data_IF_231660178807
#
_entry.id   IF_231660178807
#
_cell.length_a   1.000
_cell.length_b   1.000
_cell.length_c   1.000
_cell.angle_alpha   90.00
_cell.angle_beta   90.00
_cell.angle_gamma   90.00
#
_symmetry.space_group_name_H-M   'P 1'
#
loop_
_entity.id
_entity.type
_entity.pdbx_description
1 polymer ?
#
# COMPACT_ATOMS: atom_id res chain seq x y z
N UNK A 1 -9.99 11.30 -21.75
CA UNK A 1 -9.88 12.99 -21.65
C UNK A 1 -9.83 13.17 -20.08
N UNK A 2 -8.33 13.77 -20.66
CA UNK A 2 -7.80 14.49 -19.59
C UNK A 2 -8.65 15.83 -18.40
N UNK A 3 -9.23 15.18 -17.19
CA UNK A 3 -9.30 16.30 -16.19
C UNK A 3 -7.97 16.33 -15.07
N UNK A 4 -7.45 17.13 -15.21
CA UNK A 4 -6.27 17.64 -13.71
C UNK A 4 -7.66 18.19 -13.09
N UNK A 5 -7.95 17.63 -11.90
CA UNK A 5 -8.28 18.68 -10.81
C UNK A 5 -7.43 18.49 -9.76
N UNK A 6 -6.36 19.50 -9.39
CA UNK A 6 -6.01 19.65 -8.12
C UNK A 6 -6.26 20.17 -7.29
N UNK A 7 -7.57 19.92 -6.66
CA UNK A 7 -8.42 20.16 -5.25
C UNK A 7 -7.77 20.61 -4.31
N UNK A 8 -7.12 21.37 -3.82
CA UNK A 8 -6.43 21.71 -2.10
C UNK A 8 -7.00 21.49 -1.26
N UNK A 9 -6.89 20.98 -0.39
CA UNK A 9 -7.04 20.13 0.61
C UNK A 9 -6.74 21.19 1.75
N UNK A 10 -8.24 22.34 1.87
CA UNK A 10 -8.17 22.92 3.42
C UNK A 10 -9.49 22.49 4.07
N UNK A 11 -8.49 21.64 5.38
CA UNK A 11 -9.90 21.77 6.36
C UNK A 11 -9.21 20.98 7.45
N UNK A 12 -8.47 22.25 8.46
CA UNK A 12 -8.54 22.27 10.01
C UNK A 12 -8.52 20.87 10.90
N UNK A 13 -7.52 19.99 10.00
CA UNK A 13 -6.65 19.16 11.53
C UNK A 13 -5.50 19.06 11.30
N UNK A 14 -4.61 19.89 12.34
CA UNK A 14 -3.18 19.66 12.33
C UNK A 14 -3.07 18.16 12.12
N UNK A 15 -2.65 17.19 11.41
CA UNK A 15 -2.00 16.13 10.90
C UNK A 15 -0.57 16.68 9.93
N UNK A 16 0.16 16.62 11.20
CA UNK A 16 1.86 17.15 10.62
C UNK A 16 2.09 16.69 8.74
N UNK A 17 2.54 17.36 7.93
CA UNK A 17 2.98 17.41 6.84
C UNK A 17 4.04 16.00 6.81
N UNK A 18 3.54 15.22 5.92
CA UNK A 18 4.24 14.09 5.39
C UNK A 18 3.19 12.90 5.33
N UNK A 19 2.17 12.79 4.74
CA UNK A 19 1.20 11.94 4.13
C UNK A 19 1.48 11.57 2.47
N UNK A 20 1.93 10.45 2.16
CA UNK A 20 2.19 9.79 1.29
C UNK A 20 1.55 10.41 -0.22
N UNK A 21 1.71 10.56 -1.33
CA UNK A 21 0.86 10.54 -2.66
C UNK A 21 -0.15 9.82 -2.47
N UNK A 22 -1.63 10.56 -2.72
CA UNK A 22 -2.71 9.75 -2.41
C UNK A 22 -2.73 8.89 -4.05
N UNK A 23 -3.27 8.17 -4.22
CA UNK A 23 -3.17 7.78 -5.42
C UNK A 23 -4.76 7.39 -6.43
N UNK A 24 -5.55 6.76 -5.34
CA UNK A 24 -6.80 6.58 -5.79
C UNK A 24 -7.90 6.72 -4.85
N UNK A 25 -8.85 7.16 -4.80
CA UNK A 25 -10.05 6.92 -4.65
C UNK A 25 -11.11 6.49 -5.48
N UNK A 26 -12.01 5.47 -5.42
CA UNK A 26 -12.63 4.93 -6.24
C UNK A 26 -14.78 4.94 -6.33
N UNK A 27 -14.98 5.16 -6.78
CA UNK A 27 -16.57 5.93 -6.26
C UNK A 27 -17.58 5.01 -7.12
N UNK A 28 -18.82 4.90 -6.32
CA UNK A 28 -19.77 3.55 -7.05
C UNK A 28 -21.18 4.35 -7.86
N UNK A 29 -21.56 3.41 -8.94
CA UNK A 29 -22.78 3.43 -9.33
C UNK A 29 -23.34 1.79 -9.10
N UNK A 30 -24.13 1.89 -8.30
CA UNK A 30 -25.13 0.32 -8.31
C UNK A 30 -26.39 0.62 -8.76
N UNK A 31 -26.93 -0.28 -10.02
CA UNK A 31 -28.48 -0.61 -10.41
C UNK A 31 -27.85 -1.61 -11.26
N UNK A 32 -28.62 -3.19 -10.95
CA UNK A 32 -28.52 -4.04 -12.02
C UNK A 32 -29.56 -5.09 -11.23
N UNK A 33 -30.74 -5.01 -11.41
CA UNK A 33 -31.84 -6.10 -11.12
C UNK A 33 -32.31 -6.67 -12.34
N UNK A 34 -31.21 -8.31 -12.08
CA UNK A 34 -31.95 -9.41 -12.93
C UNK A 34 -31.91 -10.40 -12.43
N UNK A 35 -32.86 -11.58 -11.85
CA UNK A 35 -32.38 -12.99 -11.66
C UNK A 35 -31.53 -13.54 -12.36
N UNK A 36 -30.50 -13.82 -10.89
CA UNK A 36 -29.18 -14.60 -11.91
C UNK A 36 -28.01 -13.45 -10.93
N UNK A 37 -27.12 -14.18 -10.55
CA UNK A 37 -26.13 -13.89 -9.64
C UNK A 37 -25.84 -12.11 -10.05
N UNK A 38 -25.98 -10.98 -8.36
CA UNK A 38 -26.11 -10.14 -8.88
C UNK A 38 -25.03 -9.57 -8.12
N UNK A 39 -24.63 -8.75 -9.04
CA UNK A 39 -23.33 -7.42 -7.84
C UNK A 39 -24.02 -6.64 -7.47
N UNK A 40 -23.85 -6.52 -5.88
CA UNK A 40 -24.09 -5.95 -4.99
C UNK A 40 -23.72 -4.80 -4.83
N UNK A 41 -22.51 -4.73 -4.62
CA UNK A 41 -21.81 -3.86 -4.71
C UNK A 41 -19.87 -3.93 -5.16
N UNK A 42 -19.30 -2.86 -5.57
CA UNK A 42 -17.74 -2.53 -5.47
C UNK A 42 -17.23 -1.96 -4.22
N UNK A 43 -15.93 -2.67 -3.42
CA UNK A 43 -15.50 -2.04 -2.38
C UNK A 43 -14.22 -1.47 -3.10
N UNK A 44 -13.87 -0.38 -2.15
CA UNK A 44 -13.05 0.54 -2.44
C UNK A 44 -12.05 0.79 -1.66
N UNK A 45 -10.56 1.01 -1.13
CA UNK A 45 -9.52 0.73 -0.63
C UNK A 45 -9.02 2.08 -1.15
N UNK A 46 -8.84 3.08 0.02
CA UNK A 46 -8.03 4.19 -0.34
C UNK A 46 -6.55 3.44 -0.41
N UNK A 47 -5.16 4.17 -1.46
CA UNK A 47 -4.13 3.51 -1.44
C UNK A 47 -3.21 4.80 -1.67
N UNK A 48 -1.96 4.65 -0.87
CA UNK A 48 -1.04 6.07 -0.88
C UNK A 48 0.17 5.26 -1.02
N UNK A 49 0.79 5.96 -2.03
CA UNK A 49 2.21 5.54 -2.52
C UNK A 49 3.26 6.48 -1.64
N UNK A 50 3.98 5.48 -0.82
CA UNK A 50 5.44 6.36 -0.16
C UNK A 50 6.43 5.58 -0.99
N UNK A 51 6.33 5.03 -2.28
CA UNK A 51 7.55 4.35 -2.52
C UNK A 51 8.97 5.27 -2.66
N UNK A 52 9.25 6.25 -2.05
CA UNK A 52 10.60 7.01 -2.05
C UNK A 52 10.88 6.83 -0.35
N UNK A 53 10.29 6.30 0.53
CA UNK A 53 10.22 5.96 1.76
C UNK A 53 11.46 4.04 1.26
N UNK A 54 12.75 4.78 1.48
CA UNK A 54 13.36 3.68 1.09
C UNK A 54 14.48 3.28 2.02
N UNK A 55 14.37 3.51 2.66
CA UNK A 55 14.72 3.44 4.44
C UNK A 55 13.73 3.06 5.60
N UNK A 56 14.03 2.07 6.24
CA UNK A 56 13.19 1.43 7.63
C UNK A 56 12.47 2.68 8.69
N UNK A 57 13.08 3.94 8.76
CA UNK A 57 12.93 4.69 9.46
C UNK A 57 11.60 5.86 8.98
N UNK A 58 11.94 6.07 7.13
CA UNK A 58 11.12 6.58 6.52
C UNK A 58 9.68 5.92 6.86
N UNK A 59 9.50 4.33 6.39
CA UNK A 59 8.27 4.15 6.71
C UNK A 59 7.50 3.72 8.24
N UNK A 60 8.71 3.68 9.18
CA UNK A 60 7.66 3.83 10.29
C UNK A 60 7.65 4.94 10.71
N UNK A 61 8.08 6.58 9.79
CA UNK A 61 7.40 7.71 10.16
C UNK A 61 6.16 7.66 9.04
N UNK A 62 6.08 6.92 8.16
CA UNK A 62 4.78 7.18 7.18
C UNK A 62 3.54 6.28 8.20
N UNK A 63 4.05 5.61 8.72
CA UNK A 63 2.59 4.41 9.41
C UNK A 63 2.43 5.50 10.94
N UNK A 64 3.01 6.50 11.14
CA UNK A 64 2.22 7.34 12.06
C UNK A 64 1.30 7.70 11.99
N UNK A 65 1.00 8.08 10.54
CA UNK A 65 -0.29 8.61 9.69
C UNK A 65 -1.70 7.82 9.56
N UNK A 66 -1.36 6.38 10.21
CA UNK A 66 -2.18 5.96 10.00
C UNK A 66 -2.57 5.09 11.25
N UNK A 67 -4.28 5.11 11.52
CA UNK A 67 -4.93 4.11 13.09
C UNK A 67 -4.39 2.67 12.69
N UNK A 68 -4.65 2.31 11.37
CA UNK A 68 -4.96 0.80 10.81
C UNK A 68 -4.50 0.89 9.44
N UNK A 69 -3.58 0.01 9.11
CA UNK A 69 -2.98 0.14 7.36
C UNK A 69 -2.57 -1.33 7.08
N UNK A 70 -2.81 -1.63 5.73
CA UNK A 70 -2.05 -2.94 4.88
C UNK A 70 -1.03 -2.38 4.28
N UNK A 71 0.30 -2.31 4.81
CA UNK A 71 1.55 -2.13 4.11
C UNK A 71 2.26 -3.13 3.31
N UNK A 72 2.60 -2.60 1.97
CA UNK A 72 3.41 -3.38 1.18
C UNK A 72 4.52 -2.97 1.26
N UNK A 73 5.74 -3.81 1.77
CA UNK A 73 7.24 -3.72 2.12
C UNK A 73 8.20 -4.52 1.28
N UNK A 74 9.34 -3.61 1.23
CA UNK A 74 10.93 -4.56 0.67
C UNK A 74 10.99 -4.00 -0.26
N UNK A 75 11.81 -4.74 -1.21
CA UNK A 75 12.90 -4.34 -2.10
C UNK A 75 14.25 -4.82 -2.08
N UNK A 76 15.29 -3.99 -2.34
CA UNK A 76 16.42 -4.00 -2.22
C UNK A 76 17.24 -3.67 -0.88
N UNK A 77 17.31 -4.70 0.27
CA UNK A 77 18.09 -4.17 1.10
C UNK A 77 19.16 -4.02 1.36
N UNK A 78 20.25 -3.07 1.95
CA UNK A 78 21.52 -3.01 1.69
C UNK A 78 22.35 -3.29 3.00
N UNK A 79 21.90 -4.52 3.96
CA UNK A 79 22.50 -4.66 5.16
C UNK A 79 21.93 -4.10 6.07
N UNK A 80 20.51 -3.04 6.01
CA UNK A 80 20.10 -2.30 7.32
C UNK A 80 19.08 -3.43 8.18
N UNK A 81 19.44 -3.77 9.27
CA UNK A 81 18.32 -4.38 10.13
C UNK A 81 16.84 -3.87 10.17
N UNK A 82 15.84 -4.44 9.05
CA UNK A 82 14.50 -4.22 9.57
C UNK A 82 13.46 -4.75 10.66
N UNK A 83 13.86 -5.71 11.37
CA UNK A 83 13.05 -5.75 12.69
C UNK A 83 12.66 -4.68 13.10
N UNK A 84 13.11 -3.31 13.70
CA UNK A 84 12.46 -2.26 14.01
C UNK A 84 11.29 -1.48 13.27
N UNK A 85 11.16 -2.16 12.21
CA UNK A 85 9.83 -1.44 11.63
C UNK A 85 8.72 -2.65 12.33
N UNK A 86 9.04 -3.94 12.52
CA UNK A 86 7.46 -4.55 13.78
C UNK A 86 7.62 -3.99 14.57
N UNK A 87 7.78 -2.21 14.91
CA UNK A 87 7.90 -1.32 16.54
C UNK A 87 6.35 -0.96 15.85
N UNK A 88 5.55 -0.72 14.84
CA UNK A 88 4.35 -0.23 14.47
C UNK A 88 3.22 -1.17 14.03
N UNK A 89 3.56 -2.64 14.23
CA UNK A 89 2.32 -3.46 14.05
C UNK A 89 1.41 -3.43 15.40
N UNK A 90 1.38 -2.82 15.83
CA UNK A 90 -0.05 -2.61 16.48
C UNK A 90 -0.91 -1.89 15.31
N UNK A 91 -0.45 -0.62 14.32
CA UNK A 91 -1.45 0.19 13.19
C UNK A 91 -1.25 -1.32 12.36
N UNK A 92 -0.36 -2.28 11.64
CA UNK A 92 -0.22 -2.78 10.54
C UNK A 92 -1.44 -4.13 10.39
N UNK A 93 -2.29 -4.22 10.06
CA UNK A 93 -3.36 -4.90 9.97
C UNK A 93 -2.29 -6.75 9.58
N UNK A 94 -1.55 -5.88 8.21
CA UNK A 94 -0.85 -7.56 7.70
C UNK A 94 0.01 -6.35 6.94
N UNK A 95 1.23 -7.28 6.75
CA UNK A 95 2.49 -6.79 5.19
C UNK A 95 2.52 -7.79 3.82
N UNK A 96 2.22 -7.21 3.08
CA UNK A 96 2.73 -7.86 2.00
C UNK A 96 4.13 -7.62 1.60
N UNK A 97 4.98 -8.32 1.53
CA UNK A 97 6.47 -8.69 1.63
C UNK A 97 6.81 -8.90 0.20
N UNK A 98 7.53 -8.02 -0.69
CA UNK A 98 8.15 -7.56 -1.84
C UNK A 98 9.48 -7.43 -2.32
N UNK A 99 9.93 -8.28 -3.27
CA UNK A 99 11.48 -7.89 -3.66
C UNK A 99 12.45 -8.85 -2.99
N UNK A 100 13.70 -8.47 -2.98
CA UNK A 100 14.75 -9.36 -2.21
C UNK A 100 15.09 -9.44 -1.33
N UNK A 101 13.90 -8.82 -0.46
CA UNK A 101 14.18 -8.52 0.94
C UNK A 101 12.91 -9.02 1.72
N UNK A 102 12.08 -9.59 0.54
CA UNK A 102 10.78 -10.39 1.16
C UNK A 102 10.84 -11.06 2.20
N UNK A 103 11.57 -11.96 2.72
CA UNK A 103 12.03 -12.77 3.65
C UNK A 103 12.14 -12.62 4.87
N UNK A 104 13.34 -11.14 4.53
CA UNK A 104 13.41 -10.39 5.94
C UNK A 104 12.64 -9.64 6.70
N UNK A 105 11.62 -8.88 5.64
CA UNK A 105 10.29 -8.43 5.91
C UNK A 105 9.26 -9.57 7.00
N UNK A 106 9.02 -10.43 6.22
CA UNK A 106 8.76 -11.69 6.99
C UNK A 106 8.83 -11.76 7.99
N UNK A 107 10.43 -12.10 8.32
CA UNK A 107 11.07 -12.67 10.02
C UNK A 107 10.47 -11.75 10.58
N UNK A 108 10.89 -9.96 10.63
CA UNK A 108 10.26 -9.15 11.62
C UNK A 108 9.14 -9.31 11.71
N UNK A 109 8.20 -9.55 10.80
CA UNK A 109 6.85 -9.41 11.27
C UNK A 109 5.51 -10.15 11.51
N UNK A 110 6.44 -10.90 10.86
CA UNK A 110 5.13 -12.64 11.34
C UNK A 110 5.09 -13.03 13.03
N UNK A 111 6.16 -12.82 13.88
CA UNK A 111 5.97 -12.60 15.64
C UNK A 111 4.40 -12.08 15.52
N UNK A 112 4.02 -11.01 15.61
CA UNK A 112 3.07 -10.19 15.65
C UNK A 112 1.34 -9.64 14.52
N UNK A 113 2.08 -10.03 13.31
CA UNK A 113 1.53 -9.44 11.77
C UNK A 113 1.67 -10.75 10.93
N UNK A 114 0.07 -10.82 10.52
CA UNK A 114 -0.21 -11.75 8.99
C UNK A 114 1.02 -11.43 7.92
N UNK A 115 1.84 -12.02 7.39
CA UNK A 115 2.40 -11.35 6.28
C UNK A 115 2.34 -12.31 4.84
N UNK A 116 2.41 -12.06 3.83
CA UNK A 116 1.77 -12.83 2.76
C UNK A 116 2.96 -12.51 1.67
N UNK A 117 3.97 -13.06 0.87
CA UNK A 117 5.04 -12.89 0.05
C UNK A 117 4.21 -12.51 -1.62
N UNK A 118 4.84 -11.96 -1.79
CA UNK A 118 3.97 -11.34 -3.30
C UNK A 118 5.24 -11.19 -4.37
N UNK A 119 5.25 -11.74 -5.37
CA UNK A 119 6.15 -11.89 -6.52
C UNK A 119 6.82 -10.66 -7.66
N UNK A 120 5.18 -9.69 -7.75
CA UNK A 120 5.46 -8.89 -8.32
C UNK A 120 4.61 -7.66 -7.74
N UNK A 121 4.69 -6.39 -7.92
CA UNK A 121 3.48 -5.42 -8.01
C UNK A 121 1.65 -5.40 -7.89
N UNK A 122 1.60 -6.46 -9.09
CA UNK A 122 0.55 -6.66 -9.55
C UNK A 122 -0.17 -7.74 -8.60
N UNK A 123 0.71 -8.70 -7.83
CA UNK A 123 -0.11 -9.68 -7.12
C UNK A 123 -0.12 -9.01 -5.74
N UNK A 124 0.70 -8.08 -5.42
CA UNK A 124 0.97 -7.35 -4.06
C UNK A 124 -0.30 -6.89 -3.90
N UNK A 125 -0.78 -5.85 -5.14
CA UNK A 125 -1.51 -4.74 -4.97
C UNK A 125 -2.93 -5.87 -4.32
N UNK A 126 -2.96 -6.47 -5.23
CA UNK A 126 -4.20 -8.06 -5.01
C UNK A 126 -4.27 -8.61 -3.78
N UNK A 127 -2.91 -9.07 -3.02
CA UNK A 127 -2.85 -9.85 -1.70
C UNK A 127 -3.24 -8.68 -0.76
N UNK A 128 -2.76 -7.10 -1.08
CA UNK A 128 -3.36 -6.26 0.11
C UNK A 128 -4.39 -5.66 -0.24
N UNK A 129 -5.55 -5.78 -1.18
CA UNK A 129 -6.38 -5.10 -1.34
C UNK A 129 -7.24 -6.43 -0.57
N UNK A 130 -7.13 -7.67 -0.29
CA UNK A 130 -8.01 -8.87 0.12
C UNK A 130 -7.67 -8.87 1.43
N UNK A 131 -6.57 -8.07 1.83
CA UNK A 131 -6.07 -8.15 3.58
C UNK A 131 -6.69 -6.85 4.09
N UNK A 132 -7.05 -5.85 3.27
CA UNK A 132 -7.46 -4.58 3.87
C UNK A 132 -9.21 -4.57 4.09
N UNK A 133 -9.74 -5.35 3.95
CA UNK A 133 -11.19 -6.00 4.39
C UNK A 133 -11.96 -4.37 4.28
N UNK A 134 -12.29 -4.19 3.06
CA UNK A 134 -13.17 -2.56 2.78
C UNK A 134 -13.05 -1.30 3.60
N UNK A 135 -12.30 -1.37 4.56
CA UNK A 135 -12.01 -0.20 5.36
C UNK A 135 -10.95 0.38 5.73
N UNK A 136 -9.65 -0.38 5.42
CA UNK A 136 -8.17 -0.84 5.95
C UNK A 136 -7.95 0.07 4.98
N UNK A 137 -6.68 1.29 5.00
CA UNK A 137 -6.07 1.55 3.97
C UNK A 137 -4.41 0.56 3.14
N UNK A 138 -4.79 0.93 2.22
CA UNK A 138 -3.44 0.44 1.95
C UNK A 138 -2.14 1.25 1.35
N UNK A 139 -0.90 1.00 2.25
CA UNK A 139 0.25 1.68 1.85
C UNK A 139 1.50 1.22 1.23
N UNK A 140 1.75 1.85 -0.26
CA UNK A 140 3.23 1.51 -0.46
C UNK A 140 4.28 2.36 0.40
N UNK A 141 5.10 1.62 1.44
CA UNK A 141 6.53 2.31 1.69
C UNK A 141 7.20 1.40 2.15
N UNK A 142 8.01 1.33 0.92
CA UNK A 142 8.86 -0.24 0.96
C UNK A 142 10.07 -0.41 2.10
N UNK A 143 10.68 0.80 2.60
CA UNK A 143 11.46 0.39 3.69
C UNK A 143 12.71 0.42 3.03
N UNK A 144 12.81 -0.08 1.89
CA UNK A 144 13.92 -0.46 0.99
C UNK A 144 14.10 0.15 -0.48
N UNK A 145 15.37 -0.20 -1.38
CA UNK A 145 15.74 0.36 -2.36
C UNK A 145 14.91 -0.38 -3.26
N UNK A 146 14.64 0.26 -4.44
CA UNK A 146 14.02 -0.65 -5.68
C UNK A 146 14.57 -1.21 -6.56
N UNK A 147 15.76 -1.11 -6.28
CA UNK A 147 16.74 -1.92 -7.19
C UNK A 147 16.80 -3.35 -7.67
N UNK A 148 15.86 -3.95 -7.29
CA UNK A 148 16.19 -5.65 -7.19
C UNK A 148 14.98 -5.57 -8.76
N UNK A 149 13.66 -4.82 -8.52
CA UNK A 149 13.00 -5.08 -9.52
C UNK A 149 13.05 -3.85 -10.27
N UNK A 150 13.53 -3.04 -9.83
CA UNK A 150 12.91 -1.49 -10.84
C UNK A 150 14.21 -0.92 -11.18
N UNK A 151 14.40 0.30 -11.66
CA UNK A 151 15.70 1.53 -11.99
C UNK A 151 15.59 2.23 -10.89
N UNK A 152 14.17 2.89 -10.73
CA UNK A 152 14.21 3.71 -9.65
C UNK A 152 12.96 3.82 -8.76
N UNK A 153 12.65 4.56 -7.87
CA UNK A 153 11.84 4.49 -7.00
C UNK A 153 10.38 5.34 -7.84
N UNK A 154 10.30 6.26 -8.66
CA UNK A 154 9.16 6.20 -9.78
C UNK A 154 8.74 5.24 -10.68
N UNK A 155 9.51 4.49 -11.29
CA UNK A 155 9.04 3.35 -11.59
C UNK A 155 8.16 1.99 -10.64
N UNK A 156 8.50 1.78 -9.55
CA UNK A 156 7.80 1.42 -8.51
C UNK A 156 6.05 2.23 -8.16
N UNK A 157 6.39 3.43 -8.11
CA UNK A 157 5.44 4.11 -7.85
C UNK A 157 4.46 3.86 -8.73
N UNK A 158 4.76 4.13 -10.33
CA UNK A 158 3.74 3.86 -11.34
C UNK A 158 3.40 2.94 -11.66
N UNK A 159 4.09 2.12 -11.40
CA UNK A 159 3.51 0.25 -11.52
C UNK A 159 2.41 -0.29 -10.32
N UNK A 160 2.63 0.86 -9.00
CA UNK A 160 1.87 -0.01 -7.87
C UNK A 160 0.39 1.24 -8.65
N UNK A 161 0.10 2.54 -8.85
CA UNK A 161 -0.31 3.57 -9.31
C UNK A 161 -1.54 2.74 -10.63
N UNK A 162 -0.31 1.96 -11.34
CA UNK A 162 -0.89 1.30 -12.32
C UNK A 162 -1.89 -0.25 -12.01
N UNK A 163 -1.12 -0.65 -11.00
CA UNK A 163 -1.56 -1.97 -10.36
C UNK A 163 -2.92 -1.55 -9.71
N UNK A 164 -2.90 -1.00 -9.01
CA UNK A 164 -4.41 -0.26 -8.22
C UNK A 164 -5.43 0.18 -9.16
N UNK A 165 -5.42 0.94 -9.90
CA UNK A 165 -6.46 1.31 -11.05
C UNK A 165 -6.80 0.16 -11.90
N UNK A 166 -5.75 -1.19 -12.23
CA UNK A 166 -5.91 -2.16 -12.84
C UNK A 166 -7.05 -2.95 -12.54
N UNK A 167 -6.50 -3.36 -10.85
CA UNK A 167 -7.89 -4.13 -9.92
C UNK A 167 -8.96 -3.20 -9.06
N UNK A 168 -8.87 -1.95 -9.55
CA UNK A 168 -10.15 -1.37 -9.42
C UNK A 168 -11.35 -1.67 -10.21
N UNK A 169 -10.57 -1.92 -11.55
CA UNK A 169 -11.60 -2.21 -12.92
C UNK A 169 -12.18 -3.54 -13.04
N UNK A 170 -11.35 -4.90 -11.78
CA UNK A 170 -12.13 -5.64 -12.43
C UNK A 170 -12.93 -6.67 -11.26
#
# INVERSE_FOLDING_TARGET
>A
MLLRETGGWDDERGIGDKIGEFVARTERDAECIRIGTQLVGRVVVDSYDDSKATTPHATLSALRGFDRVVLIAGGRNKGIDLTPMASASDRVVAVVAIGDSADEIERAFAPDTPVVIASDMGSAVSAARRLAASSVPVLLSPGCASFDWYRNYGERGDDFARAVTAEATR
#
